data_IF_528682942124
#
_entry.id   IF_528682942124
#
_cell.length_a   1.000
_cell.length_b   1.000
_cell.length_c   1.000
_cell.angle_alpha   90.00
_cell.angle_beta   90.00
_cell.angle_gamma   90.00
#
_symmetry.space_group_name_H-M   'P 1'
#
loop_
_entity.id
_entity.type
_entity.pdbx_description
1 polymer ?
#
# COMPACT_ATOMS: atom_id res chain seq x y z
N UNK A 1 4.53 67.53 -40.42
CA UNK A 1 5.86 68.74 -40.48
C UNK A 1 6.59 68.76 -39.49
N UNK A 2 7.89 68.63 -40.08
CA UNK A 2 8.54 68.38 -41.59
C UNK A 2 9.20 67.25 -41.61
N UNK A 3 9.51 66.85 -42.73
CA UNK A 3 10.02 66.65 -43.97
C UNK A 3 11.51 66.94 -43.98
N UNK A 4 12.30 66.36 -44.23
CA UNK A 4 12.73 65.86 -45.58
C UNK A 4 14.63 65.12 -45.14
N UNK A 5 15.27 64.82 -45.89
CA UNK A 5 15.46 64.30 -47.58
C UNK A 5 16.93 64.13 -47.48
N UNK A 6 17.38 62.91 -47.77
CA UNK A 6 17.80 62.53 -49.72
C UNK A 6 18.96 63.05 -49.86
N UNK A 7 19.78 61.99 -50.60
CA UNK A 7 20.72 62.52 -51.47
C UNK A 7 22.36 62.33 -51.08
N UNK A 8 23.27 61.95 -51.72
CA UNK A 8 23.38 60.72 -52.67
C UNK A 8 24.82 60.81 -53.53
N UNK A 9 25.09 59.76 -53.81
CA UNK A 9 26.17 59.41 -54.65
C UNK A 9 27.64 60.54 -55.11
N UNK A 10 28.46 59.62 -55.09
CA UNK A 10 29.64 59.81 -55.82
C UNK A 10 31.20 58.75 -55.70
N UNK A 11 31.54 57.60 -56.49
CA UNK A 11 31.84 57.23 -57.32
C UNK A 11 33.63 57.69 -57.22
N UNK A 12 33.94 56.65 -58.23
CA UNK A 12 35.19 56.52 -58.86
C UNK A 12 36.93 56.61 -58.09
N UNK A 13 37.69 55.56 -58.36
CA UNK A 13 39.37 56.40 -59.10
C UNK A 13 40.61 55.82 -58.50
N UNK A 14 40.64 54.19 -58.44
CA UNK A 14 42.08 54.87 -59.60
C UNK A 14 42.69 54.41 -58.97
N UNK A 15 44.51 53.87 -58.75
CA UNK A 15 45.08 52.50 -59.70
C UNK A 15 45.95 52.24 -59.48
N UNK A 16 46.74 51.40 -59.63
CA UNK A 16 48.34 51.19 -59.67
C UNK A 16 49.55 51.52 -59.44
N UNK A 17 50.41 50.67 -58.71
CA UNK A 17 51.53 50.24 -59.51
C UNK A 17 51.91 48.97 -58.65
N UNK A 18 52.29 47.92 -58.44
CA UNK A 18 53.50 46.97 -57.63
C UNK A 18 54.82 47.33 -58.43
N UNK A 19 56.14 47.32 -57.94
CA UNK A 19 56.81 45.98 -57.59
C UNK A 19 57.93 45.88 -56.85
N UNK A 20 57.78 44.26 -55.90
CA UNK A 20 58.67 43.78 -55.44
C UNK A 20 58.83 42.54 -54.85
N UNK A 21 58.64 41.41 -55.55
CA UNK A 21 59.69 39.97 -55.29
C UNK A 21 59.79 39.24 -54.30
N UNK A 22 59.27 38.34 -53.71
CA UNK A 22 59.90 36.89 -53.67
C UNK A 22 58.92 36.06 -53.51
N UNK A 23 58.58 34.50 -54.26
CA UNK A 23 57.93 33.94 -53.95
C UNK A 23 59.07 32.62 -52.92
N UNK A 24 57.99 32.13 -52.59
CA UNK A 24 58.29 30.98 -52.34
C UNK A 24 57.26 30.04 -51.49
N UNK A 25 56.76 28.90 -51.55
CA UNK A 25 55.67 27.88 -51.23
C UNK A 25 55.54 27.38 -49.94
N UNK A 26 54.65 27.48 -48.90
CA UNK A 26 54.31 25.95 -48.38
C UNK A 26 52.67 25.80 -48.16
N UNK A 27 52.30 24.94 -48.50
CA UNK A 27 50.79 24.10 -48.34
C UNK A 27 50.75 23.41 -47.26
N UNK A 28 49.33 23.88 -46.78
CA UNK A 28 48.99 23.86 -45.54
C UNK A 28 47.82 22.87 -45.37
N UNK A 29 47.47 21.32 -45.45
CA UNK A 29 46.11 20.96 -45.63
C UNK A 29 45.16 21.50 -44.46
N UNK A 30 44.03 21.60 -45.04
CA UNK A 30 42.59 21.65 -44.24
C UNK A 30 42.19 20.22 -43.81
N UNK A 31 42.72 19.78 -42.28
CA UNK A 31 42.09 18.58 -41.88
C UNK A 31 40.70 19.14 -41.47
N UNK A 32 39.59 18.11 -41.90
CA UNK A 32 38.36 18.07 -41.16
C UNK A 32 38.44 17.46 -39.93
N UNK A 33 38.15 17.52 -38.85
CA UNK A 33 38.23 17.26 -37.71
C UNK A 33 36.71 16.68 -37.73
N UNK A 34 36.32 15.70 -37.85
CA UNK A 34 34.99 14.61 -37.37
C UNK A 34 34.80 14.63 -36.01
N UNK A 35 34.24 15.44 -35.23
CA UNK A 35 33.68 15.54 -34.28
C UNK A 35 33.26 14.39 -33.57
N UNK A 36 33.11 12.90 -33.78
CA UNK A 36 31.94 12.64 -33.08
C UNK A 36 31.55 12.77 -31.86
N UNK A 37 30.70 13.83 -31.38
CA UNK A 37 29.84 13.46 -30.11
C UNK A 37 29.12 12.51 -29.99
N UNK A 38 29.67 11.27 -29.33
CA UNK A 38 28.92 10.47 -28.92
C UNK A 38 28.51 11.10 -28.02
N UNK A 39 26.55 11.00 -28.18
CA UNK A 39 25.71 11.39 -27.48
C UNK A 39 25.54 10.17 -26.19
N UNK A 40 26.33 10.29 -25.35
CA UNK A 40 26.38 9.61 -23.59
C UNK A 40 24.25 9.64 -24.37
N UNK A 41 23.52 8.78 -24.03
CA UNK A 41 22.62 8.59 -23.65
C UNK A 41 22.05 8.63 -22.30
N UNK A 42 21.59 9.64 -21.52
CA UNK A 42 21.77 9.69 -20.14
C UNK A 42 21.25 8.21 -19.73
N UNK A 43 21.97 7.01 -18.40
CA UNK A 43 21.56 6.69 -18.18
C UNK A 43 20.53 6.08 -17.55
N UNK A 44 19.82 4.67 -18.03
CA UNK A 44 18.40 4.98 -17.86
C UNK A 44 18.20 4.61 -16.23
N UNK A 45 17.19 6.25 -16.02
CA UNK A 45 16.75 5.93 -14.50
C UNK A 45 16.90 5.14 -13.71
N UNK A 46 16.95 4.56 -12.44
CA UNK A 46 16.75 3.41 -11.72
C UNK A 46 15.31 3.47 -11.52
N UNK A 47 14.70 2.15 -11.25
CA UNK A 47 12.98 2.29 -10.81
C UNK A 47 12.95 2.90 -9.27
N UNK A 48 14.02 3.22 -8.40
CA UNK A 48 14.28 3.93 -7.12
C UNK A 48 14.04 5.59 -8.09
N UNK A 49 14.93 5.83 -8.89
CA UNK A 49 14.84 7.59 -9.55
C UNK A 49 13.54 8.07 -9.65
N UNK A 50 12.64 6.96 -10.26
CA UNK A 50 11.46 7.03 -10.73
C UNK A 50 10.13 7.24 -9.81
N UNK A 51 10.39 6.42 -8.74
CA UNK A 51 9.44 6.33 -7.07
C UNK A 51 9.92 7.35 -6.17
N UNK A 52 10.82 7.74 -6.06
CA UNK A 52 11.38 8.56 -4.91
C UNK A 52 10.07 9.71 -5.34
N UNK A 53 10.39 10.98 -6.31
CA UNK A 53 9.34 12.33 -6.48
C UNK A 53 7.49 11.47 -6.51
N UNK A 54 7.66 10.80 -6.82
CA UNK A 54 6.04 10.17 -6.61
C UNK A 54 5.39 9.77 -4.93
N UNK A 55 6.57 9.51 -4.02
CA UNK A 55 6.87 9.02 -2.72
C UNK A 55 6.59 10.17 -2.43
N UNK A 56 7.29 11.59 -2.57
CA UNK A 56 7.26 12.26 -1.75
C UNK A 56 5.73 13.60 -2.09
N UNK A 57 5.21 13.43 -3.33
CA UNK A 57 3.99 14.02 -3.26
C UNK A 57 2.90 12.94 -2.79
N UNK A 58 3.12 12.20 -2.06
CA UNK A 58 2.10 10.55 -1.77
C UNK A 58 0.98 11.48 -0.79
N UNK A 59 0.98 12.44 -0.56
CA UNK A 59 0.13 12.98 0.17
C UNK A 59 -1.64 13.48 -0.91
N UNK A 60 -1.33 13.57 -1.99
CA UNK A 60 -1.91 14.20 -3.02
C UNK A 60 -2.57 13.25 -3.66
N UNK A 61 -2.27 12.38 -3.99
CA UNK A 61 -2.35 11.54 -4.97
C UNK A 61 -2.18 9.91 -4.65
N UNK A 62 -2.57 9.95 -2.91
CA UNK A 62 -2.51 8.28 -2.30
C UNK A 62 -2.98 8.50 -1.30
N UNK A 63 -4.24 9.41 -1.22
CA UNK A 63 -5.69 9.03 -0.23
C UNK A 63 -6.68 8.59 -0.88
N UNK A 64 -7.01 8.15 -0.10
CA UNK A 64 -8.76 8.09 -0.99
C UNK A 64 -8.73 6.91 -2.12
N UNK A 65 -7.63 6.25 -2.09
CA UNK A 65 -7.86 4.90 -3.18
C UNK A 65 -8.33 3.79 -2.60
N UNK A 66 -9.29 3.35 -3.77
CA UNK A 66 -10.41 2.92 -3.37
C UNK A 66 -9.86 1.00 -2.93
N UNK A 67 -10.27 0.63 -2.17
CA UNK A 67 -9.44 -0.65 -1.39
C UNK A 67 -9.92 -1.82 -2.68
N UNK A 68 -11.43 -1.69 -3.30
CA UNK A 68 -11.30 -2.23 -4.45
C UNK A 68 -10.82 -2.74 -5.43
N UNK A 69 -10.15 -1.17 -5.76
CA UNK A 69 -9.20 -1.44 -6.96
C UNK A 69 -8.11 -2.04 -6.59
N UNK A 70 -7.27 -1.85 -5.25
CA UNK A 70 -6.20 -2.25 -4.59
C UNK A 70 -6.35 -4.17 -4.99
N UNK A 71 -7.25 -4.55 -4.33
CA UNK A 71 -7.30 -6.22 -4.19
C UNK A 71 -7.44 -6.33 -6.20
N UNK A 72 -8.26 -5.16 -7.00
CA UNK A 72 -8.30 -6.34 -7.74
C UNK A 72 -7.07 -6.09 -8.81
N UNK A 73 -6.00 -5.10 -8.66
CA UNK A 73 -4.73 -4.70 -9.55
C UNK A 73 -3.80 -5.75 -8.91
N UNK A 74 -3.99 -6.36 -7.47
CA UNK A 74 -2.84 -6.74 -6.93
C UNK A 74 -3.34 -8.34 -6.95
N UNK A 75 -4.44 -8.95 -7.39
CA UNK A 75 -5.08 -10.06 -7.30
C UNK A 75 -5.60 -11.06 -8.41
N UNK A 76 -6.39 -9.90 -8.81
CA UNK A 76 -7.57 -10.22 -10.53
C UNK A 76 -8.68 -10.32 -9.58
N UNK A 77 -8.94 -10.07 -8.49
CA UNK A 77 -9.91 -10.44 -7.52
C UNK A 77 -11.24 -9.46 -7.74
N UNK A 78 -12.37 -9.63 -7.18
CA UNK A 78 -13.53 -8.33 -6.93
C UNK A 78 -13.91 -8.30 -5.42
N UNK A 79 -13.80 -7.45 -4.68
CA UNK A 79 -14.71 -7.19 -3.92
C UNK A 79 -16.29 -6.81 -3.99
N UNK A 80 -16.95 -7.54 -3.61
CA UNK A 80 -18.32 -7.80 -3.77
C UNK A 80 -18.91 -6.94 -2.88
N UNK A 81 -19.62 -5.88 -3.17
CA UNK A 81 -20.95 -4.95 -2.16
C UNK A 81 -21.61 -6.32 -1.67
N UNK A 82 -21.88 -6.29 -0.08
CA UNK A 82 -22.99 -6.52 0.56
C UNK A 82 -24.66 -6.46 -0.10
N UNK A 83 -25.14 -7.19 -0.34
CA UNK A 83 -26.27 -7.19 -0.39
C UNK A 83 -27.41 -7.50 0.27
N UNK A 84 -28.32 -6.39 1.04
CA UNK A 84 -29.02 -6.55 1.79
C UNK A 84 -30.38 -7.62 1.01
N UNK A 85 -30.62 -7.37 0.28
CA UNK A 85 -31.27 -8.14 -0.82
C UNK A 85 -31.53 -9.46 -1.01
N UNK A 86 -29.67 -10.10 -1.20
CA UNK A 86 -29.71 -11.15 -1.24
C UNK A 86 -29.54 -12.19 -0.21
N UNK A 87 -30.52 -13.42 0.03
CA UNK A 87 -30.80 -14.22 0.89
C UNK A 87 -29.54 -14.90 1.74
N UNK A 88 -28.90 -15.01 0.74
CA UNK A 88 -27.30 -15.37 1.47
C UNK A 88 -26.67 -14.71 2.12
N UNK A 89 -26.14 -12.99 1.47
CA UNK A 89 -25.76 -12.39 1.97
C UNK A 89 -26.05 -12.00 3.66
N UNK A 90 -27.46 -11.65 3.22
CA UNK A 90 -27.84 -11.88 4.87
C UNK A 90 -27.90 -13.09 5.77
N UNK A 91 -28.07 -14.30 5.31
CA UNK A 91 -28.21 -15.18 6.19
C UNK A 91 -26.43 -15.34 6.62
N UNK A 92 -25.26 -15.28 5.79
CA UNK A 92 -24.18 -15.23 6.19
C UNK A 92 -23.91 -13.70 7.68
N UNK A 93 -24.47 -12.76 6.86
CA UNK A 93 -24.46 -11.48 7.91
C UNK A 93 -24.74 -11.98 9.22
N UNK A 94 -26.13 -12.41 9.46
CA UNK A 94 -26.58 -13.17 10.56
C UNK A 94 -25.98 -14.08 11.54
N UNK A 95 -25.24 -14.74 10.71
CA UNK A 95 -24.08 -16.02 11.53
C UNK A 95 -23.10 -15.29 12.07
N UNK A 96 -22.66 -14.37 11.04
CA UNK A 96 -21.06 -13.72 11.60
C UNK A 96 -22.23 -12.21 12.60
N UNK A 97 -22.55 -12.09 13.06
CA UNK A 97 -23.85 -11.45 14.28
C UNK A 97 -23.95 -12.46 15.49
N UNK A 98 -24.35 -13.25 15.24
CA UNK A 98 -24.57 -14.43 16.17
C UNK A 98 -23.23 -14.39 16.50
N UNK A 99 -21.88 -14.73 16.06
CA UNK A 99 -21.00 -15.43 16.65
C UNK A 99 -19.90 -14.07 16.87
N UNK A 100 -20.62 -13.07 16.73
CA UNK A 100 -19.59 -11.80 17.15
C UNK A 100 -20.14 -11.49 18.78
N UNK A 101 -21.78 -11.83 19.09
CA UNK A 101 -22.32 -11.92 20.19
C UNK A 101 -21.28 -12.28 21.38
N UNK A 102 -21.94 -14.00 20.96
CA UNK A 102 -21.24 -15.20 21.80
C UNK A 102 -19.69 -14.90 21.82
N UNK A 103 -19.16 -14.41 20.86
CA UNK A 103 -17.62 -14.17 21.14
C UNK A 103 -17.43 -13.08 22.12
N UNK A 104 -18.01 -12.22 22.30
CA UNK A 104 -17.65 -11.39 23.15
C UNK A 104 -18.80 -11.46 24.66
N UNK A 105 -19.48 -12.38 24.69
CA UNK A 105 -19.51 -13.09 25.60
C UNK A 105 -19.03 -13.86 26.73
N UNK A 106 -18.12 -14.67 25.70
CA UNK A 106 -17.58 -15.75 26.19
C UNK A 106 -15.88 -15.30 26.43
N UNK A 107 -15.29 -13.58 25.87
CA UNK A 107 -14.12 -13.12 26.16
C UNK A 107 -14.46 -12.02 27.18
N UNK A 108 -15.72 -11.96 27.47
CA UNK A 108 -15.90 -11.09 28.77
C UNK A 108 -15.92 -11.55 29.99
N UNK A 109 -15.56 -12.83 30.16
CA UNK A 109 -16.12 -13.45 31.54
C UNK A 109 -14.53 -13.48 32.28
N UNK A 110 -15.52 -13.22 33.50
CA UNK A 110 -13.90 -12.82 34.34
C UNK A 110 -12.55 -13.33 34.96
N UNK A 111 -12.48 -14.71 34.52
CA UNK A 111 -11.62 -15.91 34.70
C UNK A 111 -11.17 -16.08 33.20
N UNK A 112 -11.92 -15.39 32.20
CA UNK A 112 -11.52 -16.06 30.70
C UNK A 112 -9.71 -15.70 30.13
N UNK A 113 -9.57 -16.60 29.22
CA UNK A 113 -8.50 -16.65 28.90
C UNK A 113 -7.56 -15.06 28.19
N UNK A 114 -7.93 -14.13 28.40
CA UNK A 114 -7.92 -13.07 27.92
C UNK A 114 -7.77 -12.11 28.90
N UNK A 115 -7.80 -12.49 30.30
CA UNK A 115 -7.70 -11.21 31.50
C UNK A 115 -6.13 -11.44 31.88
N UNK A 116 -5.52 -12.21 31.27
CA UNK A 116 -3.64 -12.42 31.75
C UNK A 116 -3.05 -11.36 30.75
N UNK A 117 -3.32 -11.70 29.34
CA UNK A 117 -3.04 -10.86 28.49
C UNK A 117 -2.36 -9.19 28.10
N UNK A 118 -1.55 -8.84 28.24
CA UNK A 118 -1.34 -7.63 28.24
C UNK A 118 -1.53 -6.81 26.95
N UNK A 119 -1.03 -7.38 25.80
CA UNK A 119 -0.69 -6.83 24.30
C UNK A 119 -2.13 -6.80 23.82
N UNK A 120 -3.01 -6.15 23.31
CA UNK A 120 -4.64 -5.79 22.92
C UNK A 120 -3.99 -7.04 21.47
N UNK A 121 -3.05 -7.02 20.79
CA UNK A 121 -2.68 -7.96 19.69
C UNK A 121 -2.78 -9.63 19.98
N UNK A 122 -2.33 -9.48 21.10
CA UNK A 122 -2.51 -11.12 21.41
C UNK A 122 -3.83 -11.42 21.67
N UNK A 123 -4.47 -10.31 22.29
CA UNK A 123 -6.31 -10.46 22.42
C UNK A 123 -7.01 -11.01 21.11
N UNK A 124 -6.59 -10.29 20.20
CA UNK A 124 -7.18 -10.42 18.78
C UNK A 124 -7.36 -12.00 18.11
N UNK A 125 -6.08 -13.08 18.38
CA UNK A 125 -5.93 -13.91 18.35
C UNK A 125 -7.46 -14.85 18.86
N UNK A 126 -7.79 -14.29 20.07
CA UNK A 126 -8.48 -15.11 20.71
C UNK A 126 -9.74 -14.99 20.25
N UNK A 127 -10.31 -13.67 19.49
CA UNK A 127 -11.45 -13.01 18.47
C UNK A 127 -11.47 -14.23 17.26
N UNK A 128 -10.16 -14.29 16.59
CA UNK A 128 -10.26 -14.84 15.13
C UNK A 128 -11.03 -16.52 15.79
N UNK A 129 -9.83 -16.98 16.37
CA UNK A 129 -10.31 -18.37 16.80
C UNK A 129 -11.87 -18.55 17.44
N UNK A 130 -12.17 -17.69 18.35
CA UNK A 130 -14.09 -17.88 18.95
C UNK A 130 -14.90 -17.53 17.31
N UNK A 131 -14.34 -16.64 16.66
CA UNK A 131 -15.16 -16.18 15.54
C UNK A 131 -14.85 -17.46 14.89
N UNK A 132 -14.49 -18.17 14.46
CA UNK A 132 -14.18 -19.57 13.49
C UNK A 132 -14.55 -20.70 13.95
N UNK A 133 -14.37 -20.94 15.25
CA UNK A 133 -15.37 -22.32 16.06
C UNK A 133 -16.93 -22.01 15.72
N UNK A 134 -17.51 -20.71 16.28
CA UNK A 134 -18.92 -20.46 16.78
C UNK A 134 -19.26 -20.19 14.86
N UNK A 135 -18.65 -19.63 13.83
CA UNK A 135 -19.06 -19.89 12.84
C UNK A 135 -18.94 -21.27 12.14
N UNK A 136 -18.27 -22.52 12.58
CA UNK A 136 -18.17 -23.23 12.38
C UNK A 136 -19.27 -24.54 12.81
N UNK A 137 -20.21 -23.62 13.71
CA UNK A 137 -21.72 -24.67 14.36
C UNK A 137 -22.94 -23.97 13.66
N UNK A 138 -22.78 -23.60 12.72
CA UNK A 138 -23.68 -22.74 11.92
C UNK A 138 -23.91 -23.88 10.65
N UNK A 139 -24.83 -24.66 10.48
CA UNK A 139 -25.08 -25.77 9.29
C UNK A 139 -24.93 -24.71 8.34
N UNK A 140 -24.42 -25.56 7.48
CA UNK A 140 -24.22 -24.61 6.13
C UNK A 140 -23.35 -23.76 5.33
N UNK A 141 -22.46 -23.34 6.62
CA UNK A 141 -21.11 -22.75 6.36
C UNK A 141 -20.20 -23.70 6.83
N UNK A 142 -19.21 -23.27 6.31
CA UNK A 142 -17.54 -23.20 6.83
C UNK A 142 -16.65 -22.00 7.16
N UNK A 143 -16.05 -22.47 8.43
CA UNK A 143 -15.25 -20.54 8.31
C UNK A 143 -14.29 -21.38 8.94
N UNK A 144 -12.95 -21.04 7.50
CA UNK A 144 -11.06 -20.94 8.16
C UNK A 144 -10.22 -20.56 8.03
N UNK A 145 -9.35 -20.44 8.27
CA UNK A 145 -8.42 -19.42 7.95
C UNK A 145 -7.92 -19.61 6.42
N UNK A 146 -7.65 -18.27 5.53
CA UNK A 146 -7.54 -18.29 4.37
C UNK A 146 -6.21 -19.29 3.92
N UNK A 147 -6.60 -19.99 2.13
CA UNK A 147 -5.07 -20.35 2.24
C UNK A 147 -4.61 -19.65 1.19
N UNK A 148 -3.06 -19.60 1.00
CA UNK A 148 -2.36 -18.83 0.22
C UNK A 148 -2.28 -19.71 -1.04
N UNK A 149 -1.81 -19.39 -2.09
CA UNK A 149 -1.53 -19.34 -3.59
C UNK A 149 -0.86 -20.92 -3.82
N UNK A 150 -0.08 -21.33 -2.69
CA UNK A 150 0.18 -22.89 -3.34
C UNK A 150 -0.23 -23.54 -1.82
N UNK A 151 -1.80 -23.31 -1.86
CA UNK A 151 -2.80 -23.86 -1.03
C UNK A 151 -2.37 -24.51 0.93
N UNK A 152 -1.55 -23.39 1.15
CA UNK A 152 -1.17 -23.48 2.37
C UNK A 152 -2.06 -22.57 3.69
N UNK A 153 -2.57 -23.34 4.53
CA UNK A 153 -3.13 -22.17 5.57
C UNK A 153 -2.39 -21.14 5.96
N UNK A 154 -2.72 -20.02 6.42
CA UNK A 154 -2.19 -18.72 6.77
C UNK A 154 -2.67 -18.34 8.05
N UNK A 155 -2.37 -18.03 9.01
CA UNK A 155 -2.77 -17.15 9.78
C UNK A 155 -2.94 -15.33 9.75
N UNK A 156 -1.54 -15.33 9.17
CA UNK A 156 -1.45 -13.93 9.72
C UNK A 156 -1.23 -13.22 8.22
N UNK A 157 -1.45 -12.14 8.30
CA UNK A 157 -1.95 -11.43 7.28
C UNK A 157 -3.54 -11.10 6.71
N UNK A 158 -3.94 -10.34 6.05
CA UNK A 158 -5.19 -10.24 5.22
C UNK A 158 -5.29 -10.62 3.99
N UNK A 159 -6.74 -11.73 4.52
CA UNK A 159 -7.58 -11.34 5.42
C UNK A 159 -7.70 -12.71 6.61
N UNK A 160 -7.83 -12.70 7.73
CA UNK A 160 -7.88 -13.50 8.91
C UNK A 160 -8.70 -14.60 8.77
N UNK A 161 -10.33 -14.43 8.34
CA UNK A 161 -11.21 -15.43 8.24
C UNK A 161 -11.69 -15.93 6.89
N UNK A 162 -11.76 -16.93 6.55
CA UNK A 162 -12.56 -17.02 4.76
C UNK A 162 -13.66 -18.06 5.35
N UNK A 163 -15.02 -17.35 5.00
CA UNK A 163 -16.20 -18.12 5.11
C UNK A 163 -17.11 -18.51 3.94
N UNK A 164 -17.62 -20.04 3.96
CA UNK A 164 -18.19 -20.27 2.83
C UNK A 164 -19.27 -20.86 3.01
N UNK A 165 -20.29 -20.31 2.12
CA UNK A 165 -21.38 -20.96 2.28
C UNK A 165 -21.25 -21.92 1.37
N UNK A 166 -21.74 -23.11 2.03
CA UNK A 166 -21.62 -24.13 1.28
C UNK A 166 -22.39 -24.67 0.46
N UNK A 167 -23.48 -24.19 0.50
CA UNK A 167 -24.92 -24.49 -0.33
C UNK A 167 -24.59 -23.39 -1.90
N UNK A 168 -24.48 -22.52 -1.86
CA UNK A 168 -24.13 -21.76 -3.43
C UNK A 168 -22.61 -21.64 -3.09
N UNK A 169 -21.93 -21.63 -2.41
CA UNK A 169 -20.11 -21.64 -2.79
C UNK A 169 -19.84 -20.26 -2.53
N UNK A 170 -20.61 -19.19 -2.05
CA UNK A 170 -20.37 -17.81 -1.63
C UNK A 170 -19.65 -17.77 -1.25
N UNK A 171 -18.81 -16.70 -1.20
CA UNK A 171 -16.86 -15.94 -0.24
C UNK A 171 -16.86 -15.16 0.12
N UNK A 172 -16.91 -15.35 1.75
CA UNK A 172 -17.00 -14.01 2.33
C UNK A 172 -15.53 -14.37 3.34
N UNK A 173 -14.73 -13.11 3.02
CA UNK A 173 -13.89 -12.71 3.95
C UNK A 173 -13.73 -11.98 5.02
N UNK A 174 -13.72 -12.37 6.39
CA UNK A 174 -13.72 -11.78 7.57
C UNK A 174 -12.47 -11.40 8.34
N UNK A 175 -12.24 -9.85 8.82
CA UNK A 175 -11.13 -9.27 9.45
C UNK A 175 -11.55 -8.74 10.84
N UNK A 176 -11.08 -9.67 11.92
CA UNK A 176 -11.39 -8.53 13.54
C UNK A 176 -10.47 -7.95 13.19
N UNK A 177 -10.53 -6.89 13.91
CA UNK A 177 -10.28 -5.52 14.67
C UNK A 177 -10.61 -5.41 16.23
N UNK A 178 -9.76 -4.97 16.99
CA UNK A 178 -10.11 -4.61 18.03
C UNK A 178 -9.52 -2.52 18.82
N UNK A 179 -10.36 -2.15 19.07
CA UNK A 179 -10.31 -0.82 19.66
C UNK A 179 -10.92 -0.47 20.65
N UNK A 180 -10.00 0.76 21.17
CA UNK A 180 -10.19 1.43 22.38
C UNK A 180 -11.76 2.29 22.60
N UNK A 181 -12.53 2.32 23.59
CA UNK A 181 -13.57 3.00 23.40
C UNK A 181 -13.15 4.50 23.18
N UNK A 182 -13.88 5.64 22.19
CA UNK A 182 -13.48 6.68 22.15
C UNK A 182 -12.40 6.79 20.81
N UNK A 183 -11.99 6.18 20.31
CA UNK A 183 -11.16 5.76 19.64
C UNK A 183 -11.66 5.40 18.01
N UNK A 184 -12.99 5.40 17.61
CA UNK A 184 -13.62 5.14 16.52
C UNK A 184 -13.61 5.90 15.67
N UNK A 185 -13.56 7.28 15.62
CA UNK A 185 -12.98 8.52 14.76
C UNK A 185 -11.52 8.67 14.66
N UNK A 186 -10.36 7.70 15.38
CA UNK A 186 -9.19 7.94 15.20
C UNK A 186 -8.87 7.97 13.70
N UNK A 187 -7.75 8.71 13.26
CA UNK A 187 -7.24 8.81 12.21
C UNK A 187 -5.69 7.67 12.06
N UNK A 188 -5.64 7.05 13.47
CA UNK A 188 -4.65 5.83 13.05
C UNK A 188 -4.75 4.79 12.49
N UNK A 189 -4.01 4.06 12.09
CA UNK A 189 -3.90 2.87 10.98
C UNK A 189 -4.85 1.82 11.55
N UNK A 190 -5.61 1.23 11.48
CA UNK A 190 -6.25 0.26 12.67
C UNK A 190 -6.83 -0.93 11.06
N UNK A 191 -6.43 -0.20 10.42
CA UNK A 191 -6.40 -1.64 8.81
C UNK A 191 -5.14 -1.86 8.51
N UNK A 192 -4.74 -3.09 7.47
CA UNK A 192 -4.02 -2.70 6.79
C UNK A 192 -3.36 -3.81 5.39
N UNK A 193 -3.69 -3.44 4.28
CA UNK A 193 -3.20 -4.97 3.33
C UNK A 193 -2.07 -4.52 2.95
N UNK A 194 -1.05 -5.96 2.56
CA UNK A 194 0.05 -5.83 2.06
C UNK A 194 -0.16 -6.98 0.69
N UNK A 195 0.01 -6.42 -0.32
CA UNK A 195 0.00 -6.83 -1.47
C UNK A 195 1.12 -8.11 -1.67
N UNK A 196 1.44 -9.16 -1.65
CA UNK A 196 2.02 -10.36 -2.10
C UNK A 196 1.90 -11.34 -3.20
N UNK A 197 3.09 -11.49 -3.98
CA UNK A 197 2.59 -12.46 -4.78
C UNK A 197 2.48 -13.77 -4.44
N UNK A 198 3.39 -14.02 -3.43
CA UNK A 198 3.15 -15.80 -3.78
C UNK A 198 2.22 -15.86 -2.22
N UNK A 199 2.16 -15.02 -1.20
CA UNK A 199 1.76 -15.64 0.10
C UNK A 199 0.48 -14.78 0.07
N UNK A 200 -0.26 -14.09 -1.02
CA UNK A 200 -1.88 -13.60 -1.03
C UNK A 200 -2.86 -14.58 -0.54
N UNK A 201 -3.64 -13.94 -0.09
CA UNK A 201 -4.77 -14.87 0.79
C UNK A 201 -6.18 -14.87 0.04
N UNK A 202 -6.33 -13.55 -0.77
CA UNK A 202 -7.73 -13.44 -1.90
C UNK A 202 -7.47 -13.97 -2.77
N UNK A 203 -8.20 -15.27 -2.97
CA UNK A 203 -8.46 -15.34 -4.08
C UNK A 203 -9.82 -15.77 -5.06
N UNK A 204 -10.85 -15.72 -4.36
CA UNK A 204 -11.95 -15.52 -5.10
C UNK A 204 -13.00 -14.18 -4.86
N UNK A 205 -13.71 -14.17 -5.93
CA UNK A 205 -14.53 -12.79 -5.73
C UNK A 205 -15.68 -12.91 -4.59
N UNK A 206 -14.93 -11.89 -3.68
CA UNK A 206 -15.67 -12.34 -2.41
C UNK A 206 -16.87 -11.47 -1.75
N UNK A 207 -17.59 -10.60 -0.40
CA UNK A 207 -17.31 -10.07 0.17
C UNK A 207 -17.07 -9.59 1.22
N UNK A 208 -16.27 -8.51 1.64
CA UNK A 208 -15.28 -8.48 2.31
C UNK A 208 -15.26 -7.58 3.93
N UNK A 209 -15.11 -8.20 4.77
CA UNK A 209 -16.08 -7.67 5.89
C UNK A 209 -14.54 -7.16 6.84
N UNK A 210 -14.78 -6.01 7.56
CA UNK A 210 -13.94 -5.84 9.21
C UNK A 210 -15.14 -5.78 9.94
N UNK A 211 -14.77 -6.78 10.92
CA UNK A 211 -15.67 -6.74 12.36
C UNK A 211 -14.74 -5.69 13.43
N UNK A 212 -15.15 -4.70 13.86
CA UNK A 212 -14.49 -4.05 14.89
C UNK A 212 -15.13 -3.84 15.83
N UNK A 213 -14.29 -4.76 17.17
CA UNK A 213 -14.99 -5.01 18.68
C UNK A 213 -14.00 -3.71 19.47
N UNK A 214 -15.08 -3.08 20.33
CA UNK A 214 -14.78 -2.16 21.18
C UNK A 214 -14.61 -2.45 22.66
N UNK A 215 -13.16 -2.41 23.04
CA UNK A 215 -12.82 -2.13 24.65
C UNK A 215 -13.06 -1.24 25.52
N UNK A 216 -12.98 -1.41 26.97
CA UNK A 216 -13.32 -0.08 27.56
C UNK A 216 -11.39 -0.37 28.02
N UNK A 217 -10.93 0.81 28.19
CA UNK A 217 -9.59 1.70 28.92
C UNK A 217 -9.09 0.32 29.88
N UNK A 218 -8.23 -0.44 29.31
CA UNK A 218 -7.71 -1.54 30.34
C UNK A 218 -7.22 -0.99 31.39
N UNK A 219 -6.23 0.32 31.57
CA UNK A 219 -6.02 1.25 32.66
C UNK A 219 -6.45 1.29 33.89
N UNK A 220 -8.04 1.49 33.45
CA UNK A 220 -8.80 2.34 34.20
C UNK A 220 -9.85 1.20 34.35
N UNK A 221 -9.97 0.15 34.64
CA UNK A 221 -10.74 -1.12 34.16
C UNK A 221 -9.78 -2.49 35.06
N UNK A 222 -8.51 -2.42 34.80
CA UNK A 222 -7.60 -3.64 35.28
C UNK A 222 -7.93 -5.12 34.62
N UNK A 223 -9.17 -4.88 33.73
CA UNK A 223 -9.58 -6.40 32.80
C UNK A 223 -9.82 -5.80 31.16
N UNK A 224 -10.01 -6.77 30.44
CA UNK A 224 -10.54 -6.55 28.99
C UNK A 224 -12.00 -6.61 29.26
N UNK A 225 -12.44 -5.96 28.69
CA UNK A 225 -13.93 -5.51 29.13
C UNK A 225 -14.78 -5.39 27.24
N UNK A 226 -15.09 -5.92 26.49
CA UNK A 226 -15.78 -5.49 25.48
C UNK A 226 -17.41 -5.39 25.39
N UNK A 227 -17.88 -3.93 24.58
CA UNK A 227 -18.81 -3.38 24.81
C UNK A 227 -19.95 -3.49 23.35
N UNK A 228 -18.96 -3.51 22.24
CA UNK A 228 -19.46 -3.54 21.66
C UNK A 228 -19.08 -4.14 20.22
N UNK A 229 -20.08 -4.23 18.81
CA UNK A 229 -19.00 -4.34 17.75
C UNK A 229 -19.73 -3.88 16.58
N UNK A 230 -19.20 -3.69 15.12
CA UNK A 230 -19.84 -3.11 14.21
C UNK A 230 -19.38 -4.13 13.04
N UNK A 231 -20.09 -4.35 12.21
CA UNK A 231 -19.74 -5.71 10.57
C UNK A 231 -20.13 -4.04 9.82
N UNK A 232 -18.18 -4.03 9.11
CA UNK A 232 -18.49 -3.32 7.94
C UNK A 232 -18.13 -3.57 6.56
N UNK A 233 -19.08 -3.30 5.83
CA UNK A 233 -18.19 -3.70 4.44
C UNK A 233 -17.19 -3.13 3.77
N UNK A 234 -16.28 -3.58 3.08
CA UNK A 234 -15.00 -3.02 2.53
C UNK A 234 -15.45 -2.52 1.42
N UNK A 235 -16.33 -2.24 0.42
CA UNK A 235 -16.79 -2.58 -0.82
C UNK A 235 -16.40 -1.30 -1.39
N UNK A 236 -16.83 -0.51 -0.53
CA UNK A 236 -16.80 1.40 -0.66
C UNK A 236 -15.30 1.59 -0.22
N UNK A 237 -14.92 0.85 0.88
CA UNK A 237 -13.62 1.13 1.95
C UNK A 237 -12.48 2.02 1.02
N UNK A 238 -11.74 2.83 1.54
CA UNK A 238 -11.05 4.02 1.18
C UNK A 238 -9.67 3.68 1.46
N UNK A 239 -8.83 3.33 1.07
CA UNK A 239 -7.29 3.19 2.40
C UNK A 239 -6.63 4.71 1.69
N UNK A 240 -5.17 4.66 2.35
CA UNK A 240 -4.10 5.75 2.27
C UNK A 240 -2.93 4.78 1.59
N UNK A 241 -1.97 4.53 0.95
CA UNK A 241 -0.70 4.30 1.13
C UNK A 241 -0.19 4.76 1.52
N UNK A 242 1.20 4.01 2.47
CA UNK A 242 2.04 4.47 3.90
C UNK A 242 3.19 3.85 3.21
N UNK A 243 4.11 4.40 2.38
CA UNK A 243 5.68 4.37 1.98
C UNK A 243 6.60 4.53 3.36
N UNK A 244 7.43 3.26 3.34
CA UNK A 244 8.76 3.74 4.31
C UNK A 244 9.65 2.99 3.96
N UNK A 245 10.77 3.16 3.87
CA UNK A 245 12.55 2.51 3.27
C UNK A 245 12.88 2.47 4.95
N UNK A 246 12.84 0.75 4.79
CA UNK A 246 13.72 0.24 5.89
C UNK A 246 14.71 -0.56 5.55
N UNK A 247 16.00 -0.31 6.82
CA UNK A 247 16.80 -1.17 7.04
C UNK A 247 17.25 -2.27 8.27
N UNK A 248 17.76 -3.18 8.23
CA UNK A 248 18.45 -4.21 8.84
C UNK A 248 19.04 -3.58 10.10
N UNK A 249 19.43 -4.31 11.38
CA UNK A 249 20.16 -4.51 11.84
C UNK A 249 21.96 -4.92 11.12
N UNK A 250 21.73 -6.13 10.53
CA UNK A 250 22.79 -6.26 9.45
C UNK A 250 23.46 -5.30 8.23
N UNK A 251 22.10 -4.49 8.21
CA UNK A 251 22.67 -3.47 7.26
C UNK A 251 23.19 -2.10 7.48
N UNK A 252 22.90 -2.02 9.18
CA UNK A 252 23.00 -0.79 9.87
C UNK A 252 24.28 -1.11 10.48
N UNK A 253 24.82 -2.06 11.23
CA UNK A 253 25.92 -2.36 11.82
C UNK A 253 27.35 -3.41 10.90
N UNK A 254 27.56 -3.16 9.98
CA UNK A 254 28.29 -3.74 8.82
C UNK A 254 29.66 -3.12 9.84
N UNK A 255 30.62 -3.45 9.79
CA UNK A 255 31.99 -3.03 10.53
C UNK A 255 32.46 -1.73 9.53
N UNK A 256 32.32 -1.88 8.17
CA UNK A 256 32.66 -0.46 7.41
C UNK A 256 31.92 0.75 7.77
N UNK A 257 30.45 0.68 8.39
CA UNK A 257 29.64 1.67 8.95
C UNK A 257 30.05 2.19 10.35
N UNK A 258 30.70 1.35 11.25
CA UNK A 258 30.53 1.66 12.39
C UNK A 258 31.81 2.69 12.68
N UNK A 259 31.45 3.73 13.40
CA UNK A 259 32.84 4.65 13.35
C UNK A 259 32.94 4.84 14.46
N UNK A 260 32.40 4.40 15.77
CA UNK A 260 32.87 3.74 17.16
C UNK A 260 32.00 2.65 17.77
N UNK A 261 32.85 2.51 18.71
CA UNK A 261 32.06 1.10 20.01
C UNK A 261 32.43 1.93 21.16
N UNK A 262 31.67 0.92 22.07
CA UNK A 262 31.56 1.33 23.36
C UNK A 262 32.42 0.11 23.91
N UNK A 263 33.12 0.14 25.23
CA UNK A 263 33.68 -1.02 25.87
C UNK A 263 32.55 -1.94 26.43
N UNK A 264 32.89 -3.08 26.67
CA UNK A 264 31.73 -4.59 25.94
C UNK A 264 31.41 -4.80 28.08
#
# INVERSE_FOLDING_TARGET
MPVTGVFGLAENGASILNPGVRFIACVAAIALASGALAQISPAPKRPVDQLIPWLLDEEQELRGVSFSEVIFDTTGKKVLPFDANNAIDRRVAKAISAACDETVKRLNTAHGAIQNVNRINEVSSHFEDSLRELLNTTHGLRCDFPLTAEGKAQRSGYPDLRITDLESKRVFYLDPKLYAAGSRDSSFRAFYFEPKKATNKVREDAVHFVVGFEHEIREKTGVWKFTRWDLVDLSRFTVKLKAEFQGSNRDMYRPEAIVASSEK
#
